data_IF_909275832770
#
_entry.id   IF_909275832770
#
_cell.length_a   1.000
_cell.length_b   1.000
_cell.length_c   1.000
_cell.angle_alpha   90.00
_cell.angle_beta   90.00
_cell.angle_gamma   90.00
#
_symmetry.space_group_name_H-M   'P 1'
#
loop_
_entity.id
_entity.type
_entity.pdbx_description
1 polymer ?
#
# COMPACT_ATOMS: atom_id res chain seq x y z
N UNK A 1 7.83 -1.75 -22.13
CA UNK A 1 8.76 -0.83 -21.93
C UNK A 1 9.45 -0.37 -22.86
N UNK A 2 10.28 -0.73 -23.93
CA UNK A 2 11.81 -0.51 -25.07
C UNK A 2 9.97 1.13 -25.74
N UNK A 3 9.23 0.24 -26.12
CA UNK A 3 8.41 0.89 -26.89
C UNK A 3 7.71 2.40 -26.34
N UNK A 4 7.65 2.40 -24.94
CA UNK A 4 7.06 3.43 -24.43
C UNK A 4 8.56 4.30 -23.64
N UNK A 5 9.50 3.80 -23.83
CA UNK A 5 11.00 4.63 -23.66
C UNK A 5 11.11 5.31 -24.92
N UNK A 6 10.72 4.85 -26.01
CA UNK A 6 11.03 5.36 -27.28
C UNK A 6 10.27 6.89 -27.27
N UNK A 7 8.83 6.94 -26.90
CA UNK A 7 7.91 8.16 -26.86
C UNK A 7 8.27 9.28 -25.89
N UNK A 8 8.87 8.37 -24.80
CA UNK A 8 9.43 9.61 -23.66
C UNK A 8 11.04 10.26 -24.61
N UNK A 9 11.54 9.43 -24.84
CA UNK A 9 13.05 9.90 -25.38
C UNK A 9 12.70 11.33 -26.41
N UNK A 10 11.55 11.42 -26.97
CA UNK A 10 11.35 12.43 -28.36
C UNK A 10 11.25 14.22 -27.28
N UNK A 11 10.81 14.13 -25.82
CA UNK A 11 11.22 15.15 -24.93
C UNK A 11 12.14 15.53 -24.31
N UNK A 12 13.27 14.72 -24.21
CA UNK A 12 14.99 15.03 -23.93
C UNK A 12 15.13 15.09 -22.48
N UNK A 13 13.92 14.52 -21.58
CA UNK A 13 13.91 13.97 -20.11
C UNK A 13 13.78 12.65 -20.04
N UNK A 14 15.28 12.15 -19.99
CA UNK A 14 15.47 11.01 -19.25
C UNK A 14 14.95 10.34 -17.88
N UNK A 15 13.83 9.40 -17.75
CA UNK A 15 13.64 8.84 -16.54
C UNK A 15 14.67 8.29 -15.36
N UNK A 16 15.89 7.69 -15.99
CA UNK A 16 17.00 7.77 -15.43
C UNK A 16 17.47 8.70 -14.41
N UNK A 17 17.68 10.01 -15.15
CA UNK A 17 18.14 11.32 -14.76
C UNK A 17 17.30 11.45 -13.50
N UNK A 18 16.52 11.43 -13.47
CA UNK A 18 15.31 11.46 -12.25
C UNK A 18 15.35 10.33 -11.07
N UNK A 19 16.02 9.60 -11.39
CA UNK A 19 16.11 8.61 -10.35
C UNK A 19 17.51 8.52 -9.73
N UNK A 20 18.69 9.54 -10.96
CA UNK A 20 20.60 9.14 -10.34
C UNK A 20 20.47 9.55 -9.19
N UNK A 21 20.55 9.18 -7.54
CA UNK A 21 20.85 9.01 -6.55
C UNK A 21 22.59 9.88 -6.55
N UNK A 22 22.54 10.94 -6.57
CA UNK A 22 23.98 11.16 -6.50
C UNK A 22 24.12 10.12 -4.88
N UNK A 23 25.32 9.56 -4.55
CA UNK A 23 25.21 9.21 -3.45
C UNK A 23 25.81 9.88 -1.89
N UNK A 24 26.12 11.09 -2.35
CA UNK A 24 27.03 12.06 -1.15
C UNK A 24 26.05 13.30 -0.74
N UNK A 25 24.96 13.02 -0.32
CA UNK A 25 24.55 14.32 0.11
C UNK A 25 23.79 13.21 1.78
N UNK A 26 24.20 12.17 2.15
CA UNK A 26 23.07 11.70 3.12
C UNK A 26 24.57 11.76 4.45
N UNK A 27 24.61 13.15 4.68
CA UNK A 27 25.56 13.49 6.23
C UNK A 27 24.67 14.50 6.61
N UNK A 28 24.29 14.28 8.22
CA UNK A 28 24.23 14.94 8.99
C UNK A 28 22.68 15.37 9.21
N UNK A 29 21.59 14.79 9.49
CA UNK A 29 20.63 15.11 10.47
C UNK A 29 20.32 14.49 11.21
N UNK A 30 19.89 14.41 12.63
CA UNK A 30 19.60 13.49 13.54
C UNK A 30 18.38 12.56 13.14
N UNK A 31 18.73 11.31 13.81
CA UNK A 31 18.02 10.37 13.01
C UNK A 31 17.05 9.86 13.61
N UNK A 32 16.16 10.32 14.91
CA UNK A 32 15.17 10.43 15.48
C UNK A 32 13.67 11.12 15.03
N UNK A 33 13.93 11.82 13.91
CA UNK A 33 12.32 12.85 13.63
C UNK A 33 11.94 11.87 12.30
N UNK A 34 10.65 11.76 11.92
CA UNK A 34 9.81 11.66 10.25
C UNK A 34 10.12 13.04 9.82
N UNK A 35 10.21 12.63 8.46
CA UNK A 35 10.42 13.88 7.52
C UNK A 35 10.21 13.68 5.97
N UNK A 36 9.64 14.54 4.94
CA UNK A 36 9.88 14.33 3.94
C UNK A 36 10.52 15.33 3.10
N UNK A 37 11.33 14.94 2.38
CA UNK A 37 12.43 15.79 1.16
C UNK A 37 12.07 15.33 -0.14
N UNK A 38 11.40 16.49 -1.04
CA UNK A 38 12.08 16.50 -2.54
C UNK A 38 12.75 16.37 -2.97
N UNK A 39 13.68 15.58 -3.62
CA UNK A 39 15.39 15.74 -4.15
C UNK A 39 14.48 16.14 -5.24
N UNK A 40 14.16 15.63 -6.58
CA UNK A 40 13.63 16.00 -7.84
C UNK A 40 12.12 15.90 -8.17
N UNK A 41 11.67 17.28 -9.30
CA UNK A 41 10.87 17.16 -9.72
C UNK A 41 10.58 16.99 -11.27
N UNK A 42 9.68 16.91 -11.79
CA UNK A 42 9.08 16.96 -13.21
C UNK A 42 9.44 17.94 -13.69
N UNK A 43 9.23 17.87 -15.51
CA UNK A 43 9.07 19.68 -16.01
C UNK A 43 7.81 20.17 -16.05
N UNK A 44 7.85 20.76 -17.33
CA UNK A 44 6.37 21.29 -17.56
C UNK A 44 5.01 20.48 -17.68
N UNK A 45 5.95 19.14 -18.51
CA UNK A 45 4.65 19.19 -18.97
C UNK A 45 4.14 17.23 -17.84
N UNK A 46 5.11 17.33 -16.67
CA UNK A 46 5.01 16.52 -15.69
C UNK A 46 5.17 17.32 -14.44
N UNK A 47 4.18 18.51 -14.21
CA UNK A 47 4.90 19.62 -13.28
C UNK A 47 4.24 19.10 -11.73
N UNK A 48 3.47 17.87 -11.04
CA UNK A 48 3.42 16.98 -10.19
C UNK A 48 4.67 15.86 -10.00
N UNK A 49 4.87 15.61 -10.95
CA UNK A 49 6.01 14.51 -10.50
C UNK A 49 6.82 14.87 -9.82
N UNK A 50 7.35 14.11 -9.08
CA UNK A 50 8.42 13.74 -7.82
C UNK A 50 9.15 12.69 -7.44
N UNK A 51 10.32 13.00 -7.01
CA UNK A 51 10.98 12.00 -6.23
C UNK A 51 11.50 12.57 -5.38
N UNK A 52 11.93 11.47 -4.13
CA UNK A 52 11.69 12.24 -2.65
C UNK A 52 12.50 11.35 -1.71
N UNK A 53 12.80 11.52 -0.72
CA UNK A 53 12.96 11.09 0.85
C UNK A 53 11.97 10.75 1.88
N UNK A 54 11.67 9.99 2.35
CA UNK A 54 10.71 9.78 3.75
C UNK A 54 11.41 9.58 4.21
N UNK A 55 12.19 10.10 5.33
CA UNK A 55 12.73 9.79 6.48
C UNK A 55 12.33 9.31 7.57
N UNK A 56 12.54 8.21 8.35
CA UNK A 56 11.58 7.11 9.12
C UNK A 56 12.49 6.62 10.19
N UNK A 57 12.41 7.14 11.55
CA UNK A 57 13.16 6.24 12.88
C UNK A 57 13.53 4.95 12.41
N UNK A 58 13.26 4.04 11.33
CA UNK A 58 13.73 2.61 10.94
C UNK A 58 14.70 2.63 9.45
N UNK A 59 15.24 4.48 9.16
CA UNK A 59 15.52 4.16 7.81
C UNK A 59 14.71 4.95 7.28
N UNK A 60 15.69 5.91 5.75
CA UNK A 60 15.13 6.35 4.43
C UNK A 60 14.21 5.70 3.50
N UNK A 61 13.39 5.91 2.95
CA UNK A 61 12.46 5.32 1.97
C UNK A 61 13.00 6.69 0.83
N UNK A 62 13.58 6.16 -0.66
CA UNK A 62 13.37 6.92 -1.66
C UNK A 62 12.08 6.39 -2.18
N UNK A 63 11.74 7.63 -3.03
CA UNK A 63 10.35 7.71 -3.64
C UNK A 63 10.46 8.01 -5.08
N UNK A 64 9.90 7.70 -6.01
CA UNK A 64 8.73 6.85 -6.16
C UNK A 64 8.85 5.08 -5.32
N UNK A 65 7.99 4.51 -4.39
CA UNK A 65 8.15 3.46 -3.91
C UNK A 65 7.36 2.36 -4.00
N UNK A 66 7.23 0.91 -4.18
CA UNK A 66 6.29 0.32 -4.06
C UNK A 66 6.51 -0.46 -2.44
N UNK A 67 5.57 -0.06 -1.40
CA UNK A 67 5.82 -0.88 -0.27
C UNK A 67 4.97 -2.10 -0.11
N UNK A 68 5.68 -3.46 0.17
CA UNK A 68 5.44 -5.03 -0.25
C UNK A 68 4.65 -4.74 1.24
N UNK A 69 3.48 -5.51 0.81
CA UNK A 69 2.22 -5.96 1.88
C UNK A 69 2.60 -7.22 2.77
N UNK A 70 2.62 -7.36 3.97
CA UNK A 70 3.18 -8.59 4.88
C UNK A 70 1.68 -8.05 5.75
N UNK A 71 0.78 -8.58 5.43
CA UNK A 71 -0.43 -8.68 6.33
C UNK A 71 -0.28 -9.11 7.63
N UNK A 72 0.43 -9.81 7.90
CA UNK A 72 0.70 -10.04 9.69
C UNK A 72 1.44 -10.02 9.90
N UNK A 73 2.60 -8.93 9.85
CA UNK A 73 4.02 -8.52 10.05
C UNK A 73 4.74 -9.50 9.34
N UNK A 74 4.49 -10.20 7.99
CA UNK A 74 5.58 -10.78 7.11
C UNK A 74 4.79 -11.07 5.64
N UNK A 75 5.83 -10.89 4.95
CA UNK A 75 5.43 -10.97 3.39
C UNK A 75 5.99 -12.36 3.19
N UNK A 76 4.48 -13.14 2.71
CA UNK A 76 4.05 -14.53 2.61
C UNK A 76 5.60 -15.24 1.34
N UNK A 77 5.99 -16.15 1.84
CA UNK A 77 6.78 -16.89 1.33
C UNK A 77 8.00 -15.90 0.80
N UNK A 78 8.29 -14.43 1.33
CA UNK A 78 9.44 -13.97 1.33
C UNK A 78 10.25 -13.66 2.54
N UNK A 79 10.62 -14.13 2.76
CA UNK A 79 11.43 -13.69 4.79
C UNK A 79 12.58 -12.43 4.27
N UNK A 80 12.86 -11.49 5.34
CA UNK A 80 13.26 -10.35 5.39
C UNK A 80 15.04 -10.34 4.68
N UNK A 81 15.24 -11.38 4.76
CA UNK A 81 16.36 -11.64 3.30
C UNK A 81 16.15 -11.43 2.40
N UNK A 82 15.02 -11.94 1.45
CA UNK A 82 14.93 -12.25 0.54
C UNK A 82 13.97 -10.84 0.33
N UNK A 83 13.28 -10.33 0.80
CA UNK A 83 12.86 -8.96 0.65
C UNK A 83 13.99 -7.82 0.63
N UNK A 84 15.12 -7.81 0.98
CA UNK A 84 16.24 -7.17 1.16
C UNK A 84 16.84 -7.14 -0.71
N UNK A 85 17.12 -8.54 -0.59
CA UNK A 85 17.62 -9.44 -2.06
C UNK A 85 17.08 -8.64 -3.41
N UNK A 86 15.19 -8.43 -3.15
CA UNK A 86 14.97 -7.80 -4.07
C UNK A 86 14.53 -6.57 -3.95
N UNK A 87 15.51 -5.79 -2.93
CA UNK A 87 15.45 -3.90 -2.86
C UNK A 87 14.43 -3.43 -2.49
N UNK A 88 13.26 -3.97 -1.50
CA UNK A 88 12.19 -4.08 -0.55
C UNK A 88 12.43 -2.93 0.51
N UNK A 89 11.91 -2.19 0.75
CA UNK A 89 12.56 -0.79 1.17
C UNK A 89 11.67 -0.23 2.81
N UNK A 90 9.74 -1.09 2.33
CA UNK A 90 9.10 -0.69 3.42
C UNK A 90 8.15 -2.45 3.30
N UNK A 91 7.91 -2.52 4.18
CA UNK A 91 7.04 -3.72 4.95
C UNK A 91 5.77 -2.79 5.32
N UNK A 92 4.31 -3.13 4.61
CA UNK A 92 3.05 -2.77 5.10
C UNK A 92 2.46 -3.48 5.71
N UNK A 93 2.08 -3.49 6.88
CA UNK A 93 0.67 -4.50 7.86
C UNK A 93 -0.13 -4.09 8.08
N UNK A 94 -1.16 -5.06 7.98
CA UNK A 94 -1.97 -5.11 8.34
C UNK A 94 -3.00 -4.56 9.74
N UNK A 95 -3.53 -3.51 10.05
CA UNK A 95 -3.57 -2.83 11.62
C UNK A 95 -4.65 -3.89 11.95
N UNK A 96 -5.45 -4.27 11.64
CA UNK A 96 -6.76 -4.88 11.76
C UNK A 96 -6.52 -6.99 12.50
N UNK A 97 -5.81 -7.23 11.32
CA UNK A 97 -4.99 -8.15 11.48
C UNK A 97 -3.93 -8.93 12.53
N UNK A 98 -3.37 -7.68 13.03
CA UNK A 98 -2.58 -7.25 13.96
C UNK A 98 -3.48 -7.35 15.23
N UNK A 99 -4.30 -6.81 15.09
CA UNK A 99 -5.04 -5.84 16.42
C UNK A 99 -4.83 -6.78 17.39
N UNK A 100 -4.89 -8.32 17.31
CA UNK A 100 -5.16 -8.91 18.68
C UNK A 100 -3.57 -9.58 18.91
N UNK A 101 -2.51 -9.28 18.39
CA UNK A 101 -1.19 -9.35 18.53
C UNK A 101 -0.42 -8.04 18.84
N UNK A 102 -1.19 -6.41 19.16
CA UNK A 102 -0.84 -5.81 19.62
C UNK A 102 -0.14 -5.50 20.52
N UNK A 103 -0.21 -6.16 21.58
CA UNK A 103 0.38 -6.10 22.69
C UNK A 103 1.50 -6.73 22.81
N UNK A 104 1.69 -8.40 22.19
CA UNK A 104 2.76 -9.30 21.91
C UNK A 104 3.59 -8.53 21.30
N UNK A 105 3.41 -7.50 19.88
CA UNK A 105 4.66 -6.88 18.81
C UNK A 105 4.95 -5.57 19.70
N UNK A 106 4.33 -5.09 20.48
CA UNK A 106 4.41 -4.07 21.70
C UNK A 106 5.56 -4.25 22.85
N UNK A 107 5.70 -5.54 23.31
CA UNK A 107 6.19 -5.92 24.11
C UNK A 107 7.78 -6.64 23.27
N UNK A 108 7.52 -6.91 22.04
CA UNK A 108 9.00 -7.28 21.18
C UNK A 108 9.81 -5.97 20.85
N UNK A 109 9.48 -4.61 21.54
CA UNK A 109 10.05 -3.90 20.24
C UNK A 109 9.51 -2.92 19.14
N UNK A 110 7.89 -3.02 18.90
CA UNK A 110 7.68 -3.11 17.91
C UNK A 110 7.16 -4.21 16.52
N UNK A 111 7.04 -3.23 15.22
CA UNK A 111 6.50 -4.48 14.12
C UNK A 111 8.04 -4.69 13.45
N UNK A 112 8.94 -3.65 13.35
CA UNK A 112 10.11 -3.78 12.73
C UNK A 112 10.93 -5.21 13.71
N UNK A 113 10.77 -4.91 14.49
CA UNK A 113 11.51 -5.90 14.93
C UNK A 113 11.11 -7.53 15.50
N UNK A 114 9.65 -7.31 16.00
CA UNK A 114 9.01 -8.18 15.85
C UNK A 114 8.78 -9.38 14.71
N UNK A 115 8.68 -8.81 13.26
CA UNK A 115 9.03 -9.13 12.23
C UNK A 115 10.01 -9.43 11.51
N UNK A 116 10.97 -9.08 11.79
CA UNK A 116 12.73 -9.04 11.85
C UNK A 116 13.02 -8.47 10.60
N UNK A 117 12.12 -7.90 10.14
CA UNK A 117 12.33 -7.23 9.11
C UNK A 117 13.42 -5.56 8.94
N UNK A 118 13.16 -5.23 10.19
CA UNK A 118 14.06 -3.52 10.73
C UNK A 118 14.20 -2.58 10.19
N UNK A 119 13.58 -2.27 8.80
CA UNK A 119 13.28 -1.04 8.04
C UNK A 119 12.67 -0.96 8.58
N UNK A 120 12.02 0.30 7.37
CA UNK A 120 10.72 0.89 7.55
C UNK A 120 9.62 0.45 7.21
N UNK A 121 7.88 0.67 8.20
CA UNK A 121 6.72 0.19 8.42
C UNK A 121 5.64 1.00 8.37
N UNK A 122 4.99 0.49 7.93
CA UNK A 122 3.72 1.28 7.45
C UNK A 122 2.71 0.23 7.84
N UNK A 123 1.29 0.65 8.65
CA UNK A 123 0.15 0.15 9.02
C UNK A 123 -0.55 0.72 8.23
N UNK A 124 -1.43 -0.17 7.56
CA UNK A 124 -3.10 0.51 7.73
C UNK A 124 -4.04 0.45 9.08
N UNK A 125 -5.09 1.33 8.67
CA UNK A 125 -6.22 1.84 9.56
C UNK A 125 -7.16 0.58 10.05
N UNK A 126 -7.15 -0.78 9.03
CA UNK A 126 -7.66 -1.70 9.44
C UNK A 126 -9.36 -1.61 8.90
N UNK A 127 -9.65 -0.43 8.29
CA UNK A 127 -10.56 0.00 7.97
C UNK A 127 -11.52 -0.79 7.01
N UNK A 128 -10.78 -1.45 5.83
CA UNK A 128 -11.04 -1.69 4.61
C UNK A 128 -11.74 -3.39 5.04
N UNK A 129 -10.94 -3.87 6.02
CA UNK A 129 -11.34 -5.34 6.56
C UNK A 129 -12.57 -5.54 7.66
N UNK A 130 -12.61 -5.01 8.44
CA UNK A 130 -13.11 -4.32 9.00
C UNK A 130 -14.93 -4.34 7.95
N UNK A 131 -14.62 -3.47 7.44
CA UNK A 131 -16.02 -3.52 6.56
C UNK A 131 -16.09 -4.18 5.48
N UNK A 132 -15.33 -4.67 4.83
CA UNK A 132 -15.34 -6.07 3.94
C UNK A 132 -15.72 -7.56 4.25
N UNK A 133 -15.33 -7.71 5.86
CA UNK A 133 -15.96 -8.64 6.06
C UNK A 133 -17.70 -8.48 6.75
N UNK A 134 -17.97 -6.76 6.78
CA UNK A 134 -19.47 -7.12 7.00
C UNK A 134 -20.32 -7.02 5.67
N UNK A 135 -19.92 -7.19 4.72
CA UNK A 135 -20.66 -6.77 3.31
C UNK A 135 -20.79 -8.65 2.82
N UNK A 136 -20.25 -9.28 3.25
CA UNK A 136 -20.45 -10.80 3.37
C UNK A 136 -19.75 -11.20 2.23
N UNK A 137 -18.77 -10.19 1.62
CA UNK A 137 -17.69 -10.08 0.67
C UNK A 137 -16.65 -11.32 0.94
N UNK A 138 -16.87 -12.44 1.09
CA UNK A 138 -15.39 -13.13 1.06
C UNK A 138 -14.76 -13.42 -0.22
N UNK A 139 -15.04 -12.49 -1.12
CA UNK A 139 -14.39 -12.24 -2.32
C UNK A 139 -14.00 -10.91 -2.28
N UNK A 140 -12.53 -10.72 -1.89
CA UNK A 140 -11.55 -9.33 -2.33
C UNK A 140 -12.50 -7.90 -3.53
N UNK A 141 -12.90 -7.01 -2.62
CA UNK A 141 -13.72 -6.22 -2.86
C UNK A 141 -12.41 -5.67 -4.27
N UNK A 142 -12.24 -6.06 -5.77
CA UNK A 142 -11.35 -5.65 -6.56
C UNK A 142 -11.37 -4.31 -6.62
N UNK A 143 -10.73 -3.41 -6.14
CA UNK A 143 -10.36 -1.87 -5.79
C UNK A 143 -10.03 -1.14 -7.65
N UNK A 144 -10.49 -2.53 -8.59
CA UNK A 144 -9.94 -2.00 -9.65
C UNK A 144 -10.76 -2.29 -10.71
N UNK A 145 -12.22 -1.94 -10.96
CA UNK A 145 -13.42 -2.00 -11.70
C UNK A 145 -13.48 -3.42 -12.75
N UNK A 146 -12.76 -4.31 -12.27
CA UNK A 146 -13.61 -5.34 -13.10
C UNK A 146 -14.93 -5.84 -12.04
N UNK A 147 -15.86 -5.95 -13.42
CA UNK A 147 -16.96 -6.48 -13.15
C UNK A 147 -16.97 -7.81 -12.30
N UNK A 148 -17.24 -7.54 -11.21
CA UNK A 148 -17.75 -8.47 -10.23
C UNK A 148 -19.30 -8.84 -10.59
N UNK A 149 -19.47 -10.17 -10.79
CA UNK A 149 -20.84 -10.94 -10.79
C UNK A 149 -21.74 -10.30 -9.76
N UNK A 150 -22.84 -9.83 -10.28
CA UNK A 150 -24.04 -8.64 -9.59
C UNK A 150 -24.92 -10.26 -8.88
N UNK A 151 -24.61 -11.04 -8.72
CA UNK A 151 -25.48 -12.49 -8.17
C UNK A 151 -24.81 -12.52 -7.17
N UNK A 152 -24.59 -11.92 -5.91
CA UNK A 152 -25.05 -12.12 -4.09
C UNK A 152 -25.17 -10.75 -3.48
N UNK A 153 -26.37 -9.89 -4.08
CA UNK A 153 -26.25 -9.28 -2.57
C UNK A 153 -27.11 -9.78 -1.25
N UNK A 154 -26.48 -9.92 0.36
CA UNK A 154 -27.32 -10.83 0.75
C UNK A 154 -28.21 -9.48 1.34
N UNK A 155 -29.59 -9.99 1.67
CA UNK A 155 -30.34 -8.92 2.45
C UNK A 155 -29.91 -8.44 3.37
N UNK A 156 -30.52 -7.26 3.44
CA UNK A 156 -29.96 -5.97 4.63
C UNK A 156 -30.03 -6.96 6.18
N UNK A 157 -30.59 -7.86 6.45
CA UNK A 157 -30.54 -8.48 7.87
C UNK A 157 -29.45 -9.48 8.01
N UNK A 158 -28.40 -9.69 6.88
CA UNK A 158 -27.67 -10.60 6.80
C UNK A 158 -25.79 -9.79 7.13
N UNK A 159 -26.73 -8.62 7.15
CA UNK A 159 -24.44 -7.64 7.30
C UNK A 159 -24.25 -7.98 8.23
N UNK A 160 -23.02 -8.43 8.14
CA UNK A 160 -21.87 -8.48 9.30
C UNK A 160 -21.19 -7.95 9.62
N UNK A 161 -21.67 -6.33 9.23
CA UNK A 161 -20.95 -5.10 9.92
C UNK A 161 -21.84 -4.25 9.67
N UNK A 162 -21.95 -3.08 10.70
CA UNK A 162 -23.11 -1.89 10.81
C UNK A 162 -21.67 -0.63 11.10
N UNK A 163 -22.20 0.21 9.87
CA UNK A 163 -21.01 1.37 10.18
C UNK A 163 -22.09 2.74 10.60
N UNK A 164 -21.60 3.02 11.95
CA UNK A 164 -22.37 4.35 12.47
C UNK A 164 -21.30 5.30 12.70
N UNK A 165 -21.98 6.00 13.03
CA UNK A 165 -20.85 7.39 13.69
C UNK A 165 -19.66 7.19 14.58
N UNK A 166 -20.01 6.52 15.89
CA UNK A 166 -18.73 5.93 16.36
C UNK A 166 -17.57 5.09 15.54
N UNK A 167 -18.31 4.43 14.48
CA UNK A 167 -17.34 3.27 13.88
C UNK A 167 -17.98 2.31 13.39
N UNK A 168 -17.30 1.27 13.11
CA UNK A 168 -17.59 -0.08 12.82
C UNK A 168 -18.04 -0.94 13.67
N UNK A 169 -18.93 -1.71 13.73
CA UNK A 169 -19.29 -2.77 14.83
C UNK A 169 -19.46 -4.19 13.70
N UNK A 170 -18.95 -5.26 14.41
CA UNK A 170 -18.77 -5.93 12.93
C UNK A 170 -18.84 -7.46 13.98
N UNK A 171 -19.09 -8.44 13.50
CA UNK A 171 -18.87 -9.70 13.59
C UNK A 171 -17.52 -10.56 13.94
N UNK A 172 -16.64 -10.95 14.86
CA UNK A 172 -14.97 -11.06 14.13
C UNK A 172 -15.14 -12.46 14.46
N UNK A 173 -14.56 -12.65 12.87
CA UNK A 173 -14.80 -14.66 12.71
C UNK A 173 -14.08 -15.79 13.29
N UNK A 174 -13.31 -15.01 14.24
CA UNK A 174 -12.36 -15.78 15.29
C UNK A 174 -13.17 -16.56 16.57
N UNK A 175 -13.58 -15.25 16.97
CA UNK A 175 -14.23 -15.11 18.36
C UNK A 175 -15.82 -15.25 18.46
N UNK A 176 -16.25 -15.15 17.25
CA UNK A 176 -17.99 -14.91 17.13
C UNK A 176 -18.50 -13.89 17.78
N UNK A 177 -17.68 -13.39 18.54
CA UNK A 177 -18.22 -11.82 19.19
C UNK A 177 -18.74 -10.44 18.32
N UNK A 178 -19.41 -9.70 18.68
CA UNK A 178 -19.53 -8.37 18.27
C UNK A 178 -18.21 -7.56 18.78
N UNK A 179 -17.55 -6.82 17.73
CA UNK A 179 -16.81 -5.83 18.12
C UNK A 179 -17.33 -4.50 17.55
N UNK A 180 -16.54 -3.21 18.42
CA UNK A 180 -16.87 -2.20 17.51
C UNK A 180 -15.55 -1.59 17.70
N UNK A 181 -15.19 -1.44 15.95
CA UNK A 181 -13.66 -0.92 16.17
C UNK A 181 -13.74 0.64 15.61
N UNK A 182 -13.64 1.52 16.27
CA UNK A 182 -13.70 2.99 16.22
C UNK A 182 -12.10 3.71 15.56
N UNK A 183 -12.06 5.00 15.24
CA UNK A 183 -10.95 5.45 15.28
C UNK A 183 -9.85 5.56 16.18
N UNK A 184 -10.04 5.93 17.41
CA UNK A 184 -9.42 5.82 18.71
C UNK A 184 -8.95 4.60 18.91
N UNK A 185 -9.84 3.20 18.48
CA UNK A 185 -8.93 1.68 18.86
C UNK A 185 -8.06 1.46 17.67
N UNK A 186 -8.36 2.13 16.42
CA UNK A 186 -7.44 1.95 15.27
C UNK A 186 -6.18 2.72 15.54
N UNK A 187 -6.33 3.97 15.71
CA UNK A 187 -4.98 4.70 16.67
C UNK A 187 -4.28 3.66 17.35
N UNK A 188 -4.69 3.81 18.27
CA UNK A 188 -4.44 3.26 19.48
C UNK A 188 -3.31 1.75 19.37
N UNK A 189 -4.31 0.93 18.54
CA UNK A 189 -3.65 -0.23 18.16
C UNK A 189 -2.61 -0.52 17.37
N UNK A 190 -2.22 0.83 16.10
CA UNK A 190 -1.06 1.04 15.61
C UNK A 190 -0.30 1.83 16.23
N UNK A 191 -0.52 2.43 17.24
CA UNK A 191 0.42 2.51 18.37
C UNK A 191 1.23 2.13 19.19
N UNK A 192 0.22 1.06 19.39
CA UNK A 192 1.09 -0.65 20.02
C UNK A 192 1.97 -1.28 19.03
N UNK A 193 1.56 -1.27 18.24
CA UNK A 193 2.16 -2.43 16.33
C UNK A 193 3.23 -1.87 16.39
N UNK A 194 3.41 -0.15 16.35
CA UNK A 194 5.01 0.93 16.33
C UNK A 194 5.58 0.73 15.42
N UNK A 195 4.46 0.95 13.78
CA UNK A 195 5.06 1.04 12.79
C UNK A 195 5.51 2.59 12.48
N UNK A 196 6.19 2.68 11.51
CA UNK A 196 6.88 3.89 11.40
C UNK A 196 5.79 5.01 10.68
N UNK A 197 5.14 4.66 10.02
CA UNK A 197 3.74 5.62 9.29
C UNK A 197 2.38 4.60 9.53
N UNK A 198 1.50 5.21 9.90
CA UNK A 198 0.01 4.85 10.61
C UNK A 198 -1.09 5.31 9.26
N UNK A 199 -2.23 5.20 8.92
CA UNK A 199 -3.20 5.64 7.95
C UNK A 199 -4.33 6.01 8.86
N UNK A 200 -4.76 6.65 9.19
CA UNK A 200 -6.51 7.31 9.70
C UNK A 200 -7.70 6.96 9.58
N UNK A 201 -8.20 6.21 10.14
CA UNK A 201 -9.43 5.28 9.92
C UNK A 201 -10.70 6.15 9.45
N UNK A 202 -11.01 5.55 8.15
CA UNK A 202 -11.41 5.77 7.32
C UNK A 202 -12.72 5.45 6.79
N UNK A 203 -14.27 5.37 5.82
CA UNK A 203 -15.40 4.78 5.80
C UNK A 203 -14.48 4.17 4.34
N UNK A 204 -14.69 3.42 3.29
CA UNK A 204 -14.35 2.68 2.31
C UNK A 204 -15.81 2.23 1.59
N UNK A 205 -16.03 3.46 0.68
CA UNK A 205 -17.35 3.51 -0.30
C UNK A 205 -17.00 2.26 -1.35
N UNK A 206 -18.22 2.05 -1.83
CA UNK A 206 -18.24 0.52 -2.89
C UNK A 206 -18.39 2.03 -4.41
N UNK A 207 -17.72 1.19 -5.42
CA UNK A 207 -17.47 2.17 -6.75
C UNK A 207 -19.03 2.26 -7.06
N UNK A 208 -20.49 1.60 -6.96
CA UNK A 208 -21.70 1.09 -7.03
C UNK A 208 -22.32 2.23 -6.29
N UNK A 209 -21.66 2.54 -5.02
CA UNK A 209 -22.48 3.27 -4.49
C UNK A 209 -22.99 4.58 -4.68
N UNK A 210 -23.74 5.65 -4.43
CA UNK A 210 -24.70 6.84 -4.72
C UNK A 210 -23.95 7.85 -4.40
N UNK A 211 -24.12 8.58 -4.97
CA UNK A 211 -23.29 9.61 -4.85
C UNK A 211 -23.28 10.74 -3.44
N UNK A 212 -25.03 10.60 -2.85
CA UNK A 212 -25.25 10.83 -1.85
C UNK A 212 -25.15 10.44 -0.50
N UNK A 213 -24.34 8.62 -0.82
CA UNK A 213 -23.87 8.01 0.14
C UNK A 213 -22.34 8.16 0.31
N UNK A 214 -21.74 8.78 -1.06
CA UNK A 214 -20.31 8.92 -0.84
C UNK A 214 -20.10 10.43 0.16
N UNK A 215 -21.56 11.40 -0.31
CA UNK A 215 -21.10 12.32 0.60
C UNK A 215 -21.36 12.39 2.15
N UNK A 216 -22.22 11.76 2.67
CA UNK A 216 -22.21 11.60 3.96
C UNK A 216 -21.03 10.68 4.54
N UNK A 217 -20.75 9.51 3.80
CA UNK A 217 -19.40 8.72 4.22
C UNK A 217 -18.24 9.43 4.31
N UNK A 218 -18.01 10.16 3.10
CA UNK A 218 -16.82 11.26 3.02
C UNK A 218 -16.31 12.05 4.84
N UNK A 219 -18.33 13.03 5.36
CA UNK A 219 -18.10 13.99 6.15
C UNK A 219 -18.16 13.13 7.40
N UNK A 220 -18.63 11.27 7.90
CA UNK A 220 -18.01 10.66 8.81
C UNK A 220 -16.75 10.60 8.52
N UNK A 221 -16.01 10.22 7.36
CA UNK A 221 -14.48 9.62 7.20
C UNK A 221 -13.95 11.23 7.79
N UNK A 222 -14.14 12.38 7.45
CA UNK A 222 -13.81 13.76 8.32
C UNK A 222 -13.57 14.11 9.38
N UNK A 223 -14.78 13.19 10.13
CA UNK A 223 -15.43 13.79 11.49
C UNK A 223 -14.07 11.94 12.17
N UNK A 224 -13.89 11.18 12.09
CA UNK A 224 -13.31 9.55 12.00
C UNK A 224 -11.32 10.21 12.34
N UNK A 225 -11.02 11.14 11.00
CA UNK A 225 -9.87 11.40 10.75
C UNK A 225 -9.54 12.29 12.08
N UNK A 226 -10.86 13.49 12.50
CA UNK A 226 -10.60 14.71 12.99
C UNK A 226 -10.36 13.89 14.40
N UNK A 227 -11.05 12.31 15.33
CA UNK A 227 -10.91 11.91 16.16
C UNK A 227 -10.06 10.98 16.25
N UNK A 228 -9.10 10.50 15.51
CA UNK A 228 -8.03 9.76 14.85
C UNK A 228 -6.96 10.36 14.78
N UNK A 229 -6.58 11.87 14.66
CA UNK A 229 -5.32 13.13 15.26
C UNK A 229 -5.67 13.12 16.14
N UNK A 230 -6.48 13.64 17.10
CA UNK A 230 -7.09 13.58 18.46
C UNK A 230 -6.28 12.69 19.38
N UNK A 231 -6.90 11.38 19.18
CA UNK A 231 -6.26 10.33 19.89
C UNK A 231 -4.64 9.97 19.13
N UNK A 232 -4.38 10.35 18.01
CA UNK A 232 -2.70 10.02 17.93
C UNK A 232 -1.45 11.03 18.58
N UNK A 233 -2.60 12.29 18.83
CA UNK A 233 -1.66 13.53 19.87
C UNK A 233 -1.61 12.38 20.84
N UNK A 234 -2.73 12.10 21.64
CA UNK A 234 -2.68 12.15 23.21
C UNK A 234 -1.51 10.82 23.13
N UNK A 235 -1.69 9.75 22.10
CA UNK A 235 -0.95 8.56 22.89
C UNK A 235 0.57 8.76 22.22
N UNK A 236 0.92 9.86 21.29
CA UNK A 236 2.28 10.45 20.76
C UNK A 236 2.54 11.35 22.58
N UNK A 237 2.14 11.96 23.04
CA UNK A 237 1.96 12.19 24.18
C UNK A 237 2.55 11.26 25.50
N UNK A 238 1.86 10.12 25.55
CA UNK A 238 1.88 8.91 26.31
C UNK A 238 3.30 8.63 26.22
N UNK A 239 4.02 8.40 25.35
CA UNK A 239 4.91 7.39 24.69
C UNK A 239 6.32 7.93 24.36
N UNK A 240 6.83 9.03 25.21
CA UNK A 240 8.38 9.56 25.26
C UNK A 240 9.51 8.79 25.12
N UNK A 241 9.39 7.27 25.50
CA UNK A 241 10.31 6.67 25.63
C UNK A 241 10.42 5.96 24.00
N UNK A 242 9.58 5.81 22.83
CA UNK A 242 9.38 5.44 21.85
C UNK A 242 9.69 6.68 20.33
N UNK A 243 10.05 6.05 19.17
CA UNK A 243 10.44 6.66 18.01
C UNK A 243 8.63 7.09 18.07
N UNK A 244 9.32 8.48 17.09
CA UNK A 244 7.45 9.10 16.62
C UNK A 244 7.29 8.22 15.52
N UNK A 245 5.75 7.94 15.48
CA UNK A 245 4.80 7.26 14.28
C UNK A 245 4.44 8.53 13.47
N UNK A 246 4.43 8.33 12.32
CA UNK A 246 3.98 9.29 11.56
C UNK A 246 2.34 8.85 11.42
N UNK A 247 1.35 9.79 10.84
CA UNK A 247 0.21 9.86 10.93
C UNK A 247 -0.63 10.59 9.37
N UNK A 248 -0.75 9.51 8.29
CA UNK A 248 -1.17 10.08 7.45
C UNK A 248 -2.66 9.74 7.26
N UNK A 249 -3.20 11.03 6.86
CA UNK A 249 -4.79 11.20 7.10
C UNK A 249 -5.35 10.95 5.17
N UNK A 250 -6.11 10.00 5.43
CA UNK A 250 -6.75 9.00 4.43
C UNK A 250 -7.73 9.78 3.56
N UNK A 251 -7.83 10.14 2.53
CA UNK A 251 -8.73 10.48 1.29
C UNK A 251 -9.61 9.69 0.59
N UNK A 252 -11.05 9.83 0.83
CA UNK A 252 -11.69 9.29 0.21
C UNK A 252 -12.55 10.45 -0.96
N UNK A 253 -13.80 9.81 -1.49
CA UNK A 253 -14.41 10.64 -2.44
C UNK A 253 -14.83 9.65 -3.61
N UNK A 254 -14.58 8.50 -3.96
CA UNK A 254 -14.83 7.18 -5.04
C UNK A 254 -14.48 7.86 -6.71
N UNK A 255 -14.99 7.93 -7.28
CA UNK A 255 -14.67 8.16 -8.44
C UNK A 255 -15.39 9.97 -8.55
N UNK A 256 -15.81 10.84 -7.66
CA UNK A 256 -16.40 11.77 -7.64
C UNK A 256 -15.40 13.45 -7.22
N UNK A 257 -14.80 13.91 -8.47
CA UNK A 257 -13.80 14.33 -8.54
C UNK A 257 -13.61 16.00 -7.26
N UNK A 258 -15.50 16.39 -7.40
CA UNK A 258 -15.29 17.89 -6.21
C UNK A 258 -15.33 17.03 -4.78
N UNK A 259 -15.82 15.60 -4.44
CA UNK A 259 -15.78 15.28 -3.35
C UNK A 259 -14.19 14.72 -3.28
N UNK A 260 -13.38 14.23 -4.08
CA UNK A 260 -11.98 14.31 -3.87
C UNK A 260 -11.47 15.60 -3.88
N UNK A 261 -11.92 16.76 -4.11
CA UNK A 261 -11.20 17.68 -3.85
C UNK A 261 -11.62 18.06 -2.46
N UNK A 262 -13.19 18.12 -1.89
CA UNK A 262 -13.37 18.52 -0.96
C UNK A 262 -12.03 17.96 -0.14
N UNK A 263 -12.02 16.31 0.24
CA UNK A 263 -11.37 15.29 0.70
C UNK A 263 -10.25 16.01 1.09
N UNK A 264 -9.14 16.38 0.00
CA UNK A 264 -7.57 16.59 -0.18
C UNK A 264 -8.08 18.16 0.70
N UNK A 265 -8.91 19.44 0.84
CA UNK A 265 -9.27 20.47 1.32
C UNK A 265 -9.33 20.20 2.85
N UNK A 266 -10.28 19.64 3.00
CA UNK A 266 -10.72 18.87 5.08
C UNK A 266 -9.55 18.52 5.26
N UNK A 267 -8.96 17.32 4.67
CA UNK A 267 -7.77 17.10 5.29
C UNK A 267 -6.70 17.38 5.63
N UNK A 268 -6.29 17.87 4.36
CA UNK A 268 -5.18 18.34 4.35
C UNK A 268 -4.65 19.93 5.35
N UNK A 269 -6.25 20.97 5.53
CA UNK A 269 -6.23 21.73 6.58
C UNK A 269 -6.08 21.49 7.84
N UNK A 270 -6.46 20.02 8.22
CA UNK A 270 -6.80 19.46 9.55
C UNK A 270 -6.27 19.72 10.58
N UNK A 271 -6.13 20.55 11.43
CA UNK A 271 -5.64 21.36 12.50
C UNK A 271 -6.22 21.20 13.63
N UNK A 272 -5.16 20.08 14.96
CA UNK A 272 -5.84 20.04 16.26
C UNK A 272 -4.37 20.82 17.13
N UNK A 273 -4.94 22.05 18.01
CA UNK A 273 -3.55 22.67 18.65
C UNK A 273 -1.85 22.72 17.92
N UNK A 274 -2.34 22.68 16.50
CA UNK A 274 -0.96 23.05 15.63
C UNK A 274 -0.51 21.74 15.07
N UNK A 275 -1.01 20.43 15.51
CA UNK A 275 -0.57 19.18 14.65
C UNK A 275 -1.36 19.13 13.61
N UNK A 276 -1.03 18.70 12.13
CA UNK A 276 -1.35 17.96 11.23
C UNK A 276 -1.00 16.59 11.11
N UNK A 277 -1.50 16.54 10.07
CA UNK A 277 -1.20 14.85 9.49
C UNK A 277 0.04 15.00 8.56
N UNK A 278 1.15 13.92 8.74
CA UNK A 278 2.27 14.04 8.50
C UNK A 278 2.58 13.41 6.93
N UNK A 279 1.72 13.03 6.36
CA UNK A 279 1.06 12.61 4.71
C UNK A 279 -0.42 12.37 4.42
N UNK A 280 -0.11 11.80 3.50
CA UNK A 280 -1.95 11.67 3.09
C UNK A 280 -1.55 10.14 2.06
N UNK A 281 -2.91 9.34 2.48
CA UNK A 281 -3.65 8.26 2.02
C UNK A 281 -4.44 8.88 1.01
N UNK A 282 -4.02 7.98 -0.06
CA UNK A 282 -4.88 8.34 -1.19
C UNK A 282 -5.79 7.23 -1.50
N UNK A 283 -6.85 7.28 -0.62
CA UNK A 283 -8.00 5.66 -0.58
C UNK A 283 -9.06 5.81 -1.69
N UNK A 284 -10.03 4.65 -1.20
CA UNK A 284 -11.35 4.27 -1.86
C UNK A 284 -11.44 3.23 -3.79
N UNK A 285 -12.25 3.38 -3.69
CA UNK A 285 -12.82 2.82 -5.05
C UNK A 285 -11.91 4.01 -5.86
N UNK A 286 -11.28 3.65 -7.38
CA UNK A 286 -10.22 4.22 -8.12
C UNK A 286 -10.88 3.73 -9.31
N UNK A 287 -11.91 4.33 -10.32
CA UNK A 287 -11.87 4.11 -11.74
C UNK A 287 -10.60 4.04 -11.98
N UNK A 288 -10.24 2.85 -12.71
CA UNK A 288 -9.01 2.59 -13.70
C UNK A 288 -8.82 4.12 -14.70
N UNK A 289 -10.07 4.25 -15.43
CA UNK A 289 -10.35 4.75 -16.79
C UNK A 289 -10.38 6.43 -16.46
N UNK A 290 -10.03 6.72 -15.22
CA UNK A 290 -9.74 8.05 -14.73
C UNK A 290 -9.42 8.19 -14.13
N UNK A 291 -8.70 7.14 -13.68
CA UNK A 291 -7.26 7.26 -12.18
C UNK A 291 -6.24 8.81 -12.57
N UNK A 292 -5.70 9.09 -13.44
CA UNK A 292 -5.06 10.03 -13.44
C UNK A 292 -6.25 11.38 -13.05
N UNK A 293 -7.07 11.68 -13.69
CA UNK A 293 -7.95 12.91 -13.24
C UNK A 293 -8.40 12.86 -11.89
N UNK A 294 -8.51 11.96 -11.41
CA UNK A 294 -9.04 11.46 -10.06
C UNK A 294 -7.99 12.40 -8.98
N UNK A 295 -6.59 11.54 -9.32
CA UNK A 295 -5.15 11.72 -8.62
C UNK A 295 -4.93 13.35 -8.64
N UNK A 296 -4.89 13.54 -10.11
CA UNK A 296 -5.07 15.15 -10.58
C UNK A 296 -5.69 16.35 -9.17
N UNK A 297 -6.55 15.57 -8.99
CA UNK A 297 -7.76 16.20 -8.49
C UNK A 297 -7.47 16.92 -6.36
N UNK A 298 -6.91 15.84 -6.63
CA UNK A 298 -6.16 15.85 -5.10
C UNK A 298 -4.57 16.22 -5.14
N UNK A 299 -4.26 16.09 -5.56
CA UNK A 299 -2.92 16.51 -5.51
C UNK A 299 -2.00 17.38 -5.94
N UNK A 300 -3.38 18.56 -6.96
CA UNK A 300 -2.98 20.16 -7.06
C UNK A 300 -3.29 21.11 -5.48
N UNK A 301 -3.98 20.18 -4.91
CA UNK A 301 -4.78 20.82 -3.41
C UNK A 301 -4.16 20.17 -2.43
N UNK A 302 -3.11 19.22 -2.29
CA UNK A 302 -2.41 18.75 -1.17
C UNK A 302 -1.16 19.03 -0.86
N UNK A 303 -0.39 19.48 0.14
CA UNK A 303 0.37 20.40 0.16
C UNK A 303 1.95 20.18 0.19
N UNK A 304 2.67 20.44 -0.83
CA UNK A 304 3.99 19.46 -1.73
C UNK A 304 5.04 19.09 -0.94
N UNK A 305 5.06 19.52 0.45
CA UNK A 305 6.22 19.05 1.20
C UNK A 305 5.81 17.71 2.02
N UNK A 306 4.21 17.20 1.61
CA UNK A 306 3.84 16.20 2.27
C UNK A 306 3.94 14.70 1.80
N UNK A 307 4.36 13.51 1.97
CA UNK A 307 4.05 12.41 1.35
C UNK A 307 2.70 11.78 0.90
N UNK A 308 2.35 11.55 -0.07
CA UNK A 308 1.45 10.66 -0.53
C UNK A 308 1.76 9.85 -0.91
N UNK A 309 0.96 8.66 -0.48
CA UNK A 309 0.13 7.08 -0.80
C UNK A 309 -0.69 6.79 -1.02
N UNK A 310 -0.71 6.11 -2.30
CA UNK A 310 -1.90 5.23 -2.71
C UNK A 310 -2.20 4.01 -2.70
N UNK A 311 -3.25 3.75 -2.23
CA UNK A 311 -3.63 2.68 -1.28
C UNK A 311 -4.50 1.57 -2.64
N UNK A 312 -3.44 0.09 -2.51
CA UNK A 312 -4.49 -1.01 -3.05
C UNK A 312 -3.84 -1.05 -4.56
N UNK A 313 -3.17 -0.36 -5.17
CA UNK A 313 -2.83 -0.11 -6.76
C UNK A 313 -1.71 -0.88 -7.05
N UNK A 314 -1.05 -1.99 -8.11
CA UNK A 314 0.11 -2.63 -8.33
C UNK A 314 -0.32 -2.69 -9.85
N UNK A 315 -0.52 -2.93 -10.73
CA UNK A 315 -0.46 -2.90 -12.19
C UNK A 315 0.29 -1.75 -12.35
N UNK A 316 1.75 -1.83 -12.98
CA UNK A 316 2.26 -0.69 -13.49
C UNK A 316 2.22 0.10 -14.35
N UNK A 317 1.31 0.38 -15.40
CA UNK A 317 1.17 1.00 -15.92
C UNK A 317 0.16 2.36 -14.72
N UNK A 318 -0.67 1.63 -13.58
CA UNK A 318 -1.37 2.37 -12.81
C UNK A 318 -0.42 3.15 -12.00
N UNK A 319 0.76 2.77 -11.86
CA UNK A 319 2.05 3.09 -10.64
C UNK A 319 2.92 4.08 -11.84
N UNK A 320 2.74 4.33 -12.89
CA UNK A 320 3.52 4.91 -14.02
C UNK A 320 2.37 6.12 -13.71
N UNK A 321 1.14 6.40 -14.12
CA UNK A 321 -0.01 7.55 -13.77
C UNK A 321 0.42 8.23 -12.62
N UNK A 322 0.44 7.11 -11.58
CA UNK A 322 0.46 7.76 -10.19
C UNK A 322 1.58 8.53 -10.08
N UNK A 323 2.99 8.00 -10.48
CA UNK A 323 4.10 8.63 -10.61
C UNK A 323 3.80 10.10 -10.93
N UNK A 324 3.15 10.27 -12.44
CA UNK A 324 3.52 10.98 -13.00
C UNK A 324 2.71 12.22 -12.34
N UNK A 325 1.53 12.06 -11.43
CA UNK A 325 0.54 12.66 -10.75
C UNK A 325 1.03 13.07 -9.74
N UNK A 326 2.34 12.42 -9.11
CA UNK A 326 2.76 13.15 -7.85
C UNK A 326 2.63 12.18 -6.67
N UNK A 327 2.25 11.08 -6.79
CA UNK A 327 2.43 9.86 -6.00
C UNK A 327 3.60 9.56 -5.76
N UNK A 328 4.10 9.10 -3.92
CA UNK A 328 5.36 9.17 -3.35
C UNK A 328 5.16 6.99 -3.25
N UNK A 329 4.43 6.90 -2.62
CA UNK A 329 4.57 5.11 -2.47
C UNK A 329 3.11 4.46 -2.90
N UNK A 330 3.33 3.46 -3.19
CA UNK A 330 2.44 2.06 -3.39
C UNK A 330 1.85 1.00 -2.94
N UNK A 331 1.02 0.66 -2.85
CA UNK A 331 1.18 -0.72 -1.91
C UNK A 331 0.36 -1.82 -2.71
N UNK A 332 0.21 -2.64 -2.91
CA UNK A 332 -0.76 -4.09 -3.09
C UNK A 332 0.04 -5.12 -2.94
N UNK A 333 -1.37 -6.30 -2.52
CA UNK A 333 -0.96 -7.63 -2.26
C UNK A 333 -0.45 -8.52 -3.96
N UNK A 334 -0.90 -7.62 -5.17
CA UNK A 334 -1.66 -8.84 -6.04
C UNK A 334 -0.03 -8.90 -6.84
N UNK A 335 1.63 -8.21 -6.84
CA UNK A 335 2.64 -9.11 -7.36
C UNK A 335 2.89 -10.18 -6.80
N UNK A 336 2.69 -10.17 -4.60
CA UNK A 336 3.22 -11.50 -4.65
C UNK A 336 2.45 -12.73 -4.43
N UNK A 337 0.35 -12.22 -4.35
CA UNK A 337 -0.05 -13.01 -4.28
C UNK A 337 -0.65 -13.95 -5.84
N UNK A 338 -0.14 -13.17 -7.07
CA UNK A 338 -0.60 -13.78 -8.35
C UNK A 338 1.03 -14.31 -8.26
N UNK A 339 2.05 -13.95 -8.22
CA UNK A 339 2.88 -15.09 -8.14
C UNK A 339 2.84 -16.42 -7.93
N UNK A 340 2.50 -16.41 -6.54
CA UNK A 340 1.88 -18.20 -6.15
C UNK A 340 0.79 -18.65 -6.92
N UNK A 341 -0.36 -17.84 -7.78
CA UNK A 341 -1.19 -18.17 -8.54
C UNK A 341 -0.34 -18.42 -10.35
N UNK A 342 0.62 -18.44 -10.17
CA UNK A 342 1.85 -18.66 -11.26
C UNK A 342 1.80 -17.68 -12.51
N UNK A 343 1.18 -16.28 -12.15
CA UNK A 343 1.52 -15.09 -12.98
C UNK A 343 2.82 -14.47 -12.78
N UNK A 344 3.54 -14.66 -13.83
CA UNK A 344 4.49 -13.88 -13.81
C UNK A 344 4.53 -13.10 -14.85
N UNK A 345 5.29 -11.72 -14.15
CA UNK A 345 5.22 -9.99 -14.49
C UNK A 345 6.85 -9.97 -15.20
N UNK A 346 6.08 -9.40 -16.79
CA UNK A 346 7.59 -9.24 -17.23
C UNK A 346 7.26 -7.90 -18.25
N UNK A 347 8.51 -7.35 -18.68
CA UNK A 347 8.30 -6.28 -19.44
C UNK A 347 7.43 -6.43 -21.30
N UNK A 348 7.52 -7.74 -20.97
CA UNK A 348 6.75 -7.36 -22.67
C UNK A 348 5.39 -8.03 -22.23
N UNK A 349 4.82 -7.96 -20.90
CA UNK A 349 3.57 -8.45 -20.54
C UNK A 349 3.42 -9.46 -18.94
N UNK A 350 2.50 -9.88 -19.10
CA UNK A 350 1.94 -10.80 -18.36
C UNK A 350 1.99 -12.52 -18.86
N UNK A 351 2.20 -13.40 -17.96
CA UNK A 351 1.83 -14.48 -18.86
C UNK A 351 1.63 -15.72 -17.30
N UNK A 352 1.47 -16.90 -17.76
CA UNK A 352 0.86 -18.28 -16.48
C UNK A 352 1.87 -19.03 -16.70
N UNK A 353 2.73 -19.05 -15.89
CA UNK A 353 3.76 -20.42 -15.93
C UNK A 353 3.26 -21.89 -15.77
N UNK A 354 1.76 -22.05 -15.38
CA UNK A 354 1.63 -23.48 -15.20
C UNK A 354 0.63 -23.93 -17.07
N UNK A 355 1.09 -22.99 -18.14
CA UNK A 355 0.59 -22.87 -19.54
C UNK A 355 1.76 -24.40 -19.50
N UNK A 356 1.12 -25.60 -20.57
CA UNK A 356 1.88 -26.62 -20.97
C UNK A 356 2.92 -26.17 -21.62
N UNK A 357 2.95 -25.22 -22.63
CA UNK A 357 4.28 -24.67 -23.35
C UNK A 357 5.45 -24.21 -22.76
N UNK A 358 5.04 -24.19 -21.11
CA UNK A 358 6.58 -24.20 -20.34
C UNK A 358 7.35 -24.93 -19.13
N UNK A 359 6.87 -26.42 -20.23
CA UNK A 359 7.14 -27.67 -19.49
C UNK A 359 8.79 -28.11 -19.41
N UNK A 360 9.28 -27.61 -21.18
CA UNK A 360 10.53 -28.04 -21.44
C UNK A 360 11.37 -26.55 -21.80
N UNK A 361 10.69 -25.70 -21.49
CA UNK A 361 11.07 -24.38 -21.53
C UNK A 361 12.25 -23.87 -20.66
N UNK A 362 13.44 -23.70 -21.08
CA UNK A 362 14.71 -23.88 -20.27
C UNK A 362 15.31 -22.19 -20.08
N UNK A 363 14.68 -20.71 -20.85
CA UNK A 363 14.75 -20.02 -20.45
C UNK A 363 13.87 -19.22 -18.92
N UNK A 364 15.10 -18.40 -18.64
CA UNK A 364 14.68 -17.69 -17.59
C UNK A 364 13.03 -17.24 -17.07
N UNK A 365 12.44 -16.79 -15.98
CA UNK A 365 11.27 -16.23 -15.99
C UNK A 365 11.49 -14.76 -16.74
N UNK A 366 12.18 -14.51 -17.21
CA UNK A 366 12.38 -12.93 -17.89
C UNK A 366 13.61 -12.58 -18.15
N UNK A 367 14.38 -12.66 -19.93
CA UNK A 367 15.37 -12.23 -20.27
C UNK A 367 16.01 -11.52 -19.76
N UNK A 368 17.21 -10.65 -19.35
CA UNK A 368 17.64 -9.34 -18.57
C UNK A 368 17.04 -9.16 -17.41
N UNK A 369 16.62 -9.73 -16.94
CA UNK A 369 15.81 -9.22 -15.02
C UNK A 369 17.16 -9.66 -14.38
N UNK A 370 17.19 -9.00 -13.58
CA UNK A 370 17.96 -8.83 -12.64
C UNK A 370 17.83 -9.36 -10.96
N UNK A 371 16.41 -10.70 -11.25
CA UNK A 371 15.87 -10.65 -9.42
C UNK A 371 17.09 -11.79 -8.94
N UNK A 372 16.78 -12.15 -8.08
CA UNK A 372 17.73 -13.58 -7.55
C UNK A 372 16.98 -14.65 -7.93
N UNK A 373 15.96 -14.91 -8.68
CA UNK A 373 15.60 -16.48 -9.06
C UNK A 373 16.08 -16.42 -10.62
N UNK A 374 16.02 -15.16 -11.32
CA UNK A 374 16.69 -15.19 -12.63
C UNK A 374 17.86 -15.04 -12.64
N UNK A 375 18.77 -14.43 -11.82
CA UNK A 375 20.07 -14.18 -11.84
C UNK A 375 20.90 -15.81 -11.53
N UNK A 376 20.01 -16.86 -10.43
CA UNK A 376 19.98 -17.71 -10.37
C UNK A 376 20.26 -19.04 -11.06
N UNK A 377 19.41 -18.60 -12.02
CA UNK A 377 19.57 -19.19 -13.59
C UNK A 377 17.81 -20.16 -13.99
N UNK A 378 17.52 -20.48 -12.63
CA UNK A 378 16.11 -20.93 -12.64
C UNK A 378 15.42 -21.09 -13.67
N UNK A 379 14.80 -21.98 -14.37
CA UNK A 379 13.90 -22.23 -15.61
C UNK A 379 12.87 -22.17 -15.35
N UNK A 380 11.78 -21.39 -16.59
CA UNK A 380 10.53 -21.70 -16.25
C UNK A 380 9.82 -23.19 -15.99
N UNK A 381 11.03 -24.38 -16.84
CA UNK A 381 10.45 -25.53 -16.40
C UNK A 381 10.25 -26.22 -15.25
N UNK A 382 11.70 -25.69 -14.81
CA UNK A 382 11.76 -26.12 -13.07
C UNK A 382 10.67 -25.30 -12.48
N UNK A 383 10.53 -24.62 -12.45
CA UNK A 383 9.73 -23.59 -11.70
C UNK A 383 8.79 -24.07 -11.79
N UNK A 384 7.92 -24.12 -12.92
CA UNK A 384 6.56 -25.06 -13.40
C UNK A 384 6.82 -26.28 -12.80
N UNK A 385 7.52 -27.23 -12.75
CA UNK A 385 7.85 -28.55 -11.76
C UNK A 385 7.86 -28.23 -10.25
N UNK A 386 8.19 -27.22 -10.45
CA UNK A 386 8.05 -26.98 -8.35
C UNK A 386 6.45 -26.26 -8.29
N UNK A 387 5.91 -25.55 -8.91
CA UNK A 387 4.77 -25.50 -8.62
C UNK A 387 3.95 -26.63 -8.66
N UNK A 388 3.61 -26.73 -9.88
CA UNK A 388 2.97 -28.03 -9.51
C UNK A 388 3.01 -29.41 -8.84
N UNK A 389 4.46 -29.26 -7.88
CA UNK A 389 4.41 -30.77 -7.53
C UNK A 389 3.43 -31.06 -5.90
N UNK A 390 3.17 -31.76 -5.92
CA UNK A 390 2.31 -32.75 -4.94
C UNK A 390 3.16 -32.40 -3.35
N UNK A 391 4.22 -32.10 -3.51
CA UNK A 391 5.11 -31.61 -2.15
C UNK A 391 5.50 -30.39 -1.82
N UNK A 392 4.48 -30.45 -0.27
CA UNK A 392 4.63 -28.45 -0.19
C UNK A 392 5.71 -28.06 0.04
N UNK A 393 6.95 -27.98 0.36
CA UNK A 393 7.78 -27.78 0.57
C UNK A 393 8.78 -27.44 -0.48
N UNK A 394 8.41 -28.20 -2.24
CA UNK A 394 8.51 -28.02 -3.24
C UNK A 394 7.90 -26.70 -3.75
N UNK A 395 6.86 -26.61 -3.60
CA UNK A 395 5.70 -25.58 -3.79
C UNK A 395 5.97 -24.71 -3.10
N UNK A 396 6.45 -24.51 -1.78
CA UNK A 396 6.24 -23.32 -0.71
C UNK A 396 8.08 -22.69 -1.82
N UNK A 397 9.26 -23.58 -1.88
CA UNK A 397 10.04 -23.01 -2.97
C UNK A 397 9.55 -21.86 -3.99
N UNK A 398 8.49 -22.96 -5.01
CA UNK A 398 8.29 -22.05 -5.66
C UNK A 398 7.75 -21.36 -5.81
N UNK A 399 6.89 -20.85 -4.85
CA UNK A 399 6.69 -19.48 -4.36
C UNK A 399 7.00 -18.33 -3.83
N UNK A 400 8.18 -18.88 -2.57
CA UNK A 400 9.14 -17.98 -2.93
C UNK A 400 9.84 -17.28 -4.43
N UNK A 401 10.72 -18.30 -4.82
CA UNK A 401 11.30 -17.85 -6.25
C UNK A 401 10.28 -16.53 -7.01
N UNK A 402 9.01 -17.09 -7.44
CA UNK A 402 7.98 -16.45 -8.19
C UNK A 402 7.76 -15.09 -7.53
N UNK A 403 7.72 -15.00 -6.13
CA UNK A 403 7.44 -13.84 -5.48
C UNK A 403 8.55 -13.28 -5.31
N UNK A 404 9.90 -13.42 -5.19
CA UNK A 404 10.72 -12.41 -5.48
C UNK A 404 10.94 -12.24 -6.94
N UNK A 405 10.83 -12.62 -7.81
CA UNK A 405 10.57 -12.35 -9.47
C UNK A 405 9.85 -11.35 -9.37
N UNK A 406 8.11 -11.45 -9.29
CA UNK A 406 7.00 -10.45 -9.06
C UNK A 406 7.58 -9.04 -8.78
N UNK A 407 8.01 -9.64 -7.40
CA UNK A 407 8.48 -8.27 -6.54
C UNK A 407 9.66 -7.47 -6.46
N UNK A 408 10.36 -8.16 -7.26
CA UNK A 408 12.00 -7.40 -7.83
C UNK A 408 11.67 -6.59 -9.42
N UNK A 409 10.29 -6.90 -10.17
CA UNK A 409 9.87 -6.32 -11.47
C UNK A 409 9.27 -5.11 -11.03
N UNK A 410 8.25 -5.36 -9.85
CA UNK A 410 7.82 -3.83 -9.61
C UNK A 410 8.24 -2.80 -8.85
N UNK A 411 9.36 -2.65 -8.16
CA UNK A 411 10.07 -2.17 -7.43
C UNK A 411 11.51 -1.88 -7.91
N UNK A 412 11.94 -2.24 -9.36
CA UNK A 412 12.63 -1.74 -9.96
C UNK A 412 12.32 -0.72 -10.83
#
# INVERSE_FOLDING_TARGET
MLIILLSLVSSGVSYLSIIAYSADIISSVNQSSFGFRIVSRGDAGYPLMRAGVIRTPHGDIKTPNFNLVGTMGSVRFLPPSDMRAVGAQVMLSNGYHLYRRATVISASGGLAQWSGWQGPTFTDSGGFQVMSLGSGLGKVISMAGDKANQSELREPDERLALVDEEGVEFRDPFSGRIIKFTPEISIATQHKIGADVMMSFDELTNINDTYEYNVRSLERTRRWAERGLAEHIRQTALRSDRPYQALYGVLQGSYFLDLRRQAARDISRMNIDGHYFDGFGLGGALDKANLSEILVAMNEILPADKPRHLLGLSHPDDIFVGVEVGVDTFDCVAPTREARHGRIYTPDGNYNIKRSMYRDDTLVLAPGCDCPTCRAGHTRAELRALLKSAEPTKRARAFNLLTAHNTRFIIR
#
